data_IF_667055502429
#
_entry.id   IF_667055502429
#
_cell.length_a   1.000
_cell.length_b   1.000
_cell.length_c   1.000
_cell.angle_alpha   90.00
_cell.angle_beta   90.00
_cell.angle_gamma   90.00
#
_symmetry.space_group_name_H-M   'P 1'
#
loop_
_entity.id
_entity.type
_entity.pdbx_description
1 polymer ?
#
# COMPACT_ATOMS: atom_id res chain seq x y z
N UNK A 1 -0.04 5.55 22.11
CA UNK A 1 -1.40 4.15 21.70
C UNK A 1 -1.48 4.25 19.85
N UNK A 2 -1.64 5.62 19.49
CA UNK A 2 -1.34 5.84 17.81
C UNK A 2 -0.78 4.43 16.98
N UNK A 3 0.65 5.00 17.55
CA UNK A 3 1.63 4.12 16.19
C UNK A 3 1.60 2.86 16.18
N UNK A 4 1.40 2.36 18.07
CA UNK A 4 1.65 0.83 18.18
C UNK A 4 -0.01 0.17 17.35
N UNK A 5 -1.25 1.03 17.42
CA UNK A 5 -2.21 0.56 16.68
C UNK A 5 -1.85 0.54 14.91
N UNK A 6 -1.18 1.17 14.55
CA UNK A 6 -0.91 1.10 13.14
C UNK A 6 0.01 0.19 12.59
N UNK A 7 1.70 0.34 13.33
CA UNK A 7 2.17 -1.18 13.50
C UNK A 7 1.81 -2.70 13.78
N UNK A 8 0.70 -2.74 14.51
CA UNK A 8 -0.20 -3.46 14.50
C UNK A 8 -0.86 -4.10 13.24
N UNK A 9 -1.49 -3.14 12.76
CA UNK A 9 -1.76 -3.25 11.44
C UNK A 9 -1.39 -3.55 10.48
N UNK A 10 -0.20 -3.09 9.81
CA UNK A 10 0.85 -3.54 9.31
C UNK A 10 1.24 -4.68 9.47
N UNK A 11 1.65 -5.53 10.77
CA UNK A 11 1.85 -6.87 11.17
C UNK A 11 0.92 -7.81 10.95
N UNK A 12 -0.82 -7.35 10.85
CA UNK A 12 -1.78 -7.81 10.40
C UNK A 12 -1.94 -8.06 8.92
N UNK A 13 -1.98 -6.92 8.38
CA UNK A 13 -2.03 -6.85 7.22
C UNK A 13 -0.72 -8.02 6.10
N UNK A 14 0.28 -7.81 6.46
CA UNK A 14 1.69 -9.04 6.54
C UNK A 14 0.97 -10.06 6.93
N UNK A 15 0.66 -10.68 8.31
CA UNK A 15 0.06 -12.14 8.05
C UNK A 15 -1.27 -12.46 7.27
N UNK A 16 -2.29 -11.44 6.90
CA UNK A 16 -3.33 -11.71 6.14
C UNK A 16 -2.36 -12.15 4.67
N UNK A 17 -1.85 -11.26 4.13
CA UNK A 17 -1.23 -11.41 2.53
C UNK A 17 -0.42 -12.41 2.88
N UNK A 18 0.62 -13.05 3.81
CA UNK A 18 0.77 -14.17 3.91
C UNK A 18 -0.02 -15.68 3.77
N UNK A 19 -0.91 -15.58 4.99
CA UNK A 19 -1.60 -16.15 5.04
C UNK A 19 -3.20 -16.38 3.96
N UNK A 20 -4.09 -15.44 3.89
CA UNK A 20 -5.46 -15.55 3.55
C UNK A 20 -5.23 -15.22 2.13
N UNK A 21 -4.73 -14.02 1.45
CA UNK A 21 -4.41 -13.97 0.29
C UNK A 21 -3.34 -14.69 -0.25
N UNK A 22 -2.73 -15.57 0.50
CA UNK A 22 -1.37 -16.65 -0.42
C UNK A 22 -2.69 -18.06 -0.88
N UNK A 23 -3.88 -18.19 -0.55
CA UNK A 23 -4.62 -19.05 -0.59
C UNK A 23 -6.00 -18.12 -1.65
N UNK A 24 -5.98 -17.06 -1.67
CA UNK A 24 -6.89 -16.73 -2.57
C UNK A 24 -6.05 -15.76 -4.18
N UNK A 25 -4.97 -16.24 -3.83
CA UNK A 25 -4.27 -15.43 -5.25
C UNK A 25 -5.32 -15.96 -6.13
N UNK A 26 -5.46 -14.74 -6.88
CA UNK A 26 -5.63 -14.61 -8.59
C UNK A 26 -4.72 -14.84 -9.30
N UNK A 27 -4.64 -15.40 -10.53
CA UNK A 27 -3.82 -15.70 -11.18
C UNK A 27 -2.38 -15.39 -11.01
N UNK A 28 -2.35 -16.28 -9.56
CA UNK A 28 -0.61 -16.77 -8.87
C UNK A 28 0.03 -14.84 -8.16
N UNK A 29 -1.38 -14.27 -8.47
CA UNK A 29 -1.14 -12.94 -7.41
C UNK A 29 -1.86 -12.90 -6.34
N UNK A 30 -0.84 -11.99 -5.58
CA UNK A 30 -1.77 -11.71 -3.86
C UNK A 30 -1.65 -9.67 -4.18
N UNK A 31 -2.55 -9.45 -3.48
CA UNK A 31 -2.58 -7.86 -3.15
C UNK A 31 -1.68 -7.55 -2.17
N UNK A 32 -1.53 -5.94 -2.37
CA UNK A 32 -0.65 -5.37 -1.79
C UNK A 32 -1.14 -4.59 -0.93
N UNK A 33 -2.04 -5.29 0.50
CA UNK A 33 -2.71 -4.42 1.68
C UNK A 33 -1.73 -3.70 2.12
N UNK A 34 -0.09 -3.72 2.27
CA UNK A 34 0.58 -2.65 3.36
C UNK A 34 0.37 -1.10 2.27
N UNK A 35 0.47 -1.43 0.64
CA UNK A 35 0.50 -0.29 0.23
C UNK A 35 -0.75 0.46 0.50
N UNK A 36 -2.10 -0.43 0.23
CA UNK A 36 -3.66 0.42 0.42
C UNK A 36 -3.57 0.52 1.80
N UNK A 37 -2.86 0.59 2.94
CA UNK A 37 -3.14 0.88 4.35
C UNK A 37 -1.88 2.32 4.35
N UNK A 38 -1.14 2.40 3.59
CA UNK A 38 -0.05 3.48 3.10
C UNK A 38 -1.39 4.59 2.72
N UNK A 39 -1.62 4.32 1.43
CA UNK A 39 -2.56 5.02 0.91
C UNK A 39 -3.50 5.62 1.58
N UNK A 40 -4.41 4.57 2.31
CA UNK A 40 -5.45 5.33 3.24
C UNK A 40 -4.85 6.51 4.12
N UNK A 41 -3.85 5.92 4.80
CA UNK A 41 -3.34 6.54 5.80
C UNK A 41 -3.11 8.11 5.13
N UNK A 42 -2.12 7.91 3.97
CA UNK A 42 -1.49 9.62 3.23
C UNK A 42 -3.31 10.02 2.73
N UNK A 43 -3.74 9.50 2.36
CA UNK A 43 -5.11 9.98 1.70
C UNK A 43 -5.79 10.61 3.25
N UNK A 44 -5.95 10.22 4.44
CA UNK A 44 -6.37 10.85 5.50
C UNK A 44 -6.10 11.70 6.58
N UNK A 45 -4.36 11.50 6.35
CA UNK A 45 -3.42 12.24 7.15
C UNK A 45 -2.45 13.51 6.60
N UNK A 46 -2.32 13.68 5.34
CA UNK A 46 -1.74 14.12 4.79
C UNK A 46 -0.18 13.24 4.34
N UNK A 47 0.82 13.73 3.64
CA UNK A 47 1.74 13.23 2.85
C UNK A 47 3.12 12.80 3.98
N UNK A 48 3.55 13.77 4.89
CA UNK A 48 4.11 13.32 6.06
C UNK A 48 3.79 11.93 6.99
N UNK A 49 2.77 11.60 7.46
CA UNK A 49 2.33 10.23 8.23
C UNK A 49 2.29 9.55 7.04
N UNK A 50 1.46 9.37 5.66
CA UNK A 50 1.94 8.46 4.70
C UNK A 50 3.18 8.15 4.23
N UNK A 51 3.99 9.07 4.32
CA UNK A 51 5.64 8.62 3.80
C UNK A 51 5.69 7.72 5.14
N UNK A 52 5.69 8.23 6.18
CA UNK A 52 6.35 7.47 7.34
C UNK A 52 5.70 6.27 7.44
N UNK A 53 4.44 5.68 7.66
CA UNK A 53 3.97 4.90 6.92
C UNK A 53 4.46 3.67 5.94
N UNK A 54 4.42 4.23 4.57
CA UNK A 54 5.02 3.36 3.50
C UNK A 54 6.95 3.43 3.72
N UNK A 55 7.62 3.92 4.31
CA UNK A 55 8.65 3.43 4.81
C UNK A 55 9.11 2.54 5.81
N UNK A 56 8.18 2.48 6.60
CA UNK A 56 8.26 1.47 8.36
C UNK A 56 7.20 0.12 7.51
N UNK A 57 6.29 0.31 6.87
CA UNK A 57 5.68 -1.02 6.16
C UNK A 57 6.67 -1.32 5.36
N UNK A 58 6.92 -0.90 4.38
CA UNK A 58 7.55 -1.16 3.60
C UNK A 58 9.04 -1.75 3.62
N UNK A 59 9.86 -0.98 4.78
CA UNK A 59 10.91 -1.92 5.59
C UNK A 59 10.57 -3.29 6.32
N UNK A 60 9.56 -3.19 6.87
CA UNK A 60 9.04 -4.73 7.07
C UNK A 60 9.00 -5.72 6.45
N UNK A 61 8.08 -5.09 4.89
CA UNK A 61 7.67 -6.06 4.42
C UNK A 61 9.46 -6.60 3.74
N UNK A 62 10.29 -5.52 2.94
CA UNK A 62 11.71 -6.34 3.04
C UNK A 62 12.57 -7.18 3.77
N UNK A 63 12.45 -7.18 5.57
CA UNK A 63 12.43 -7.98 6.38
C UNK A 63 11.98 -9.30 5.67
N UNK A 64 10.52 -9.09 5.95
CA UNK A 64 10.09 -10.51 6.19
C UNK A 64 9.82 -10.61 4.86
N UNK A 65 10.51 -11.11 3.55
CA UNK A 65 10.31 -10.94 2.35
C UNK A 65 11.13 -11.71 2.03
N UNK A 66 12.77 -11.62 2.91
CA UNK A 66 14.15 -12.01 2.54
C UNK A 66 14.65 -11.25 1.20
N UNK A 67 13.26 -10.00 0.66
CA UNK A 67 14.22 -9.22 -0.31
C UNK A 67 15.20 -8.26 0.06
N UNK A 68 15.28 -7.54 -1.11
CA UNK A 68 17.01 -6.38 -0.97
C UNK A 68 16.11 -5.26 -0.14
N UNK A 69 16.86 -5.22 1.01
CA UNK A 69 16.58 -4.40 2.18
C UNK A 69 16.69 -2.65 1.41
N UNK A 70 15.47 -2.08 1.37
CA UNK A 70 14.66 -0.70 1.41
C UNK A 70 14.28 -0.61 -0.14
N UNK A 71 14.18 -1.58 -0.96
CA UNK A 71 13.06 -1.72 -2.45
C UNK A 71 11.66 -1.06 -2.08
N UNK A 72 10.93 -2.23 -1.27
CA UNK A 72 9.60 -1.44 -0.67
C UNK A 72 9.57 -0.66 0.19
N UNK A 73 10.46 -0.50 1.29
CA UNK A 73 10.60 0.91 1.77
C UNK A 73 10.28 2.05 0.75
N UNK A 74 11.09 2.26 0.01
CA UNK A 74 11.33 3.47 -0.97
C UNK A 74 9.92 3.50 -1.71
N UNK A 75 9.65 2.86 -2.67
CA UNK A 75 8.55 2.45 -3.53
C UNK A 75 7.33 2.68 -2.60
N UNK A 76 6.86 2.37 -1.13
CA UNK A 76 5.63 2.72 -0.60
C UNK A 76 5.82 4.00 0.03
N UNK A 77 7.16 4.49 0.58
CA UNK A 77 7.19 5.51 1.29
C UNK A 77 6.46 6.64 -0.11
N UNK A 78 7.43 6.46 -1.04
CA UNK A 78 6.94 7.39 -2.18
C UNK A 78 5.35 7.40 -2.51
N UNK A 79 4.81 6.24 -2.49
CA UNK A 79 3.58 5.80 -2.46
C UNK A 79 2.56 6.66 -1.79
N UNK A 80 2.76 6.59 -0.59
CA UNK A 80 2.22 7.56 0.94
C UNK A 80 2.25 8.84 0.79
N UNK A 81 3.68 9.24 0.28
CA UNK A 81 3.63 10.49 0.06
C UNK A 81 2.95 10.92 -1.20
N UNK A 82 2.58 10.91 -2.20
CA UNK A 82 1.77 11.27 -3.73
C UNK A 82 0.62 10.93 -3.34
N UNK A 83 0.21 9.77 -2.04
CA UNK A 83 -1.43 10.01 -2.05
C UNK A 83 -1.47 11.01 -0.89
N UNK A 84 -0.58 11.40 -0.28
CA UNK A 84 -1.37 12.38 0.82
C UNK A 84 -1.15 13.65 0.12
N UNK A 85 -0.16 14.31 -0.85
CA UNK A 85 -0.99 15.47 -1.80
C UNK A 85 -2.37 15.30 -2.20
N UNK A 86 -2.65 14.13 -2.86
CA UNK A 86 -3.94 14.02 -2.88
C UNK A 86 -4.99 14.56 -2.21
N UNK A 87 -4.73 14.24 -0.88
CA UNK A 87 -5.29 14.61 0.65
C UNK A 87 -5.95 16.41 0.45
N UNK A 88 -5.58 17.22 0.40
CA UNK A 88 -5.22 18.40 0.28
C UNK A 88 -5.94 18.95 -0.96
N UNK A 89 -6.57 18.22 -2.33
CA UNK A 89 -6.83 18.30 -3.49
C UNK A 89 -8.20 18.06 -3.87
N UNK A 90 -8.78 16.72 -2.76
CA UNK A 90 -9.69 15.38 -3.46
C UNK A 90 -10.75 15.73 -2.37
N UNK A 91 -11.65 15.57 -2.18
CA UNK A 91 -12.66 15.07 -1.79
C UNK A 91 -12.71 13.25 -0.77
N UNK A 92 -12.17 13.72 0.40
CA UNK A 92 -11.82 12.03 1.48
C UNK A 92 -12.62 11.13 1.32
N UNK A 93 -13.85 11.55 1.13
CA UNK A 93 -14.84 10.81 1.16
C UNK A 93 -15.73 9.66 0.00
N UNK A 94 -15.01 10.14 -1.18
CA UNK A 94 -15.17 9.42 -2.71
C UNK A 94 -14.52 8.49 -2.63
N UNK A 95 -14.94 6.93 -2.31
CA UNK A 95 -14.13 5.65 -2.52
C UNK A 95 -13.66 5.17 -3.48
N UNK A 96 -14.35 6.07 -4.78
CA UNK A 96 -13.73 5.94 -6.07
C UNK A 96 -12.64 6.62 -6.44
N UNK A 97 -12.13 7.61 -5.84
CA UNK A 97 -11.13 8.14 -5.52
C UNK A 97 -9.68 7.95 -5.05
N UNK A 98 -10.02 7.33 -3.84
CA UNK A 98 -9.11 6.25 -3.12
C UNK A 98 -8.81 5.21 -3.88
N UNK A 99 -9.91 4.71 -4.67
CA UNK A 99 -9.46 3.04 -5.42
C UNK A 99 -8.27 3.43 -6.61
N UNK A 100 -8.91 4.83 -7.24
CA UNK A 100 -8.09 5.38 -8.44
C UNK A 100 -6.59 5.74 -8.01
N UNK A 101 -6.44 6.32 -6.98
CA UNK A 101 -5.16 6.32 -6.18
C UNK A 101 -4.34 5.50 -5.88
N UNK A 102 -4.96 4.48 -5.27
CA UNK A 102 -4.45 3.17 -4.74
C UNK A 102 -3.95 2.37 -6.20
N UNK A 103 -4.89 2.27 -7.59
CA UNK A 103 -4.34 2.20 -8.43
C UNK A 103 -3.35 2.36 -9.26
N UNK A 104 -3.40 3.60 -9.48
CA UNK A 104 -2.16 4.44 -9.80
C UNK A 104 -0.74 4.06 -9.07
N UNK A 105 -0.80 4.38 -7.78
CA UNK A 105 0.25 4.39 -7.08
C UNK A 105 0.63 2.94 -7.14
N UNK A 106 -0.08 1.96 -6.94
CA UNK A 106 0.64 0.61 -7.07
C UNK A 106 1.35 0.29 -8.24
N UNK A 107 0.73 0.82 -9.40
CA UNK A 107 1.57 0.47 -10.60
C UNK A 107 2.42 1.47 -10.70
N UNK A 108 2.87 2.44 -9.96
CA UNK A 108 4.30 3.60 -9.63
C UNK A 108 5.11 2.54 -8.85
N UNK A 109 4.72 2.48 -7.92
CA UNK A 109 5.40 1.48 -6.73
C UNK A 109 5.65 0.20 -7.26
N UNK A 110 5.20 -0.45 -7.40
CA UNK A 110 5.86 -2.40 -8.71
C UNK A 110 6.58 -1.78 -10.06
N UNK A 111 6.84 -1.23 -10.53
CA UNK A 111 7.11 -0.48 -11.37
C UNK A 111 8.23 0.08 -11.15
N UNK A 112 8.40 0.54 -10.01
CA UNK A 112 10.18 1.12 -9.55
C UNK A 112 10.07 -0.03 -9.11
N UNK A 113 9.52 -0.54 -8.30
CA UNK A 113 10.54 -2.14 -8.15
C UNK A 113 10.89 -3.08 -9.28
N UNK A 114 10.32 -2.96 -10.03
CA UNK A 114 10.65 -3.94 -11.59
C UNK A 114 11.82 -2.82 -11.37
N UNK A 115 12.03 -1.68 -12.05
CA UNK A 115 13.36 -0.91 -12.80
C UNK A 115 14.55 -1.11 -11.50
N UNK A 116 14.24 -1.15 -10.41
CA UNK A 116 15.15 -1.44 -9.47
C UNK A 116 15.71 -2.62 -9.29
N UNK A 117 14.87 -3.81 -9.36
CA UNK A 117 15.11 -5.08 -9.86
C UNK A 117 16.50 -5.05 -10.95
N UNK A 118 15.69 -4.48 -12.19
CA UNK A 118 16.82 -4.55 -13.52
C UNK A 118 18.16 -4.04 -13.09
N UNK A 119 18.36 -3.28 -11.87
CA UNK A 119 19.42 -2.54 -11.93
C UNK A 119 20.66 -3.63 -11.24
N UNK A 120 19.63 -4.98 -10.31
CA UNK A 120 20.25 -5.63 -9.38
C UNK A 120 20.65 -6.39 -10.29
N UNK A 121 20.70 -6.81 -11.65
CA UNK A 121 20.65 -7.60 -12.60
C UNK A 121 20.07 -8.81 -12.33
N UNK A 122 19.12 -8.40 -11.68
CA UNK A 122 17.57 -9.61 -11.72
C UNK A 122 16.62 -9.26 -12.90
N UNK A 123 17.10 -10.83 -14.29
CA UNK A 123 16.13 -10.17 -15.02
C UNK A 123 15.24 -11.18 -14.80
N UNK A 124 13.61 -10.18 -15.14
CA UNK A 124 12.67 -10.80 -15.25
C UNK A 124 11.93 -10.18 -16.38
N UNK A 125 11.42 -11.08 -17.23
CA UNK A 125 10.76 -10.67 -18.42
C UNK A 125 9.75 -9.69 -18.64
N UNK A 126 10.36 -8.42 -18.98
CA UNK A 126 8.84 -7.24 -18.76
C UNK A 126 7.37 -7.78 -18.97
N UNK A 127 7.39 -8.38 -20.38
CA UNK A 127 5.90 -8.43 -20.78
C UNK A 127 5.48 -9.60 -19.22
N UNK A 128 6.21 -10.46 -18.59
CA UNK A 128 5.04 -11.05 -17.49
C UNK A 128 5.51 -10.06 -16.55
N UNK A 129 6.39 -9.50 -16.38
CA UNK A 129 6.26 -8.43 -15.14
C UNK A 129 5.33 -7.23 -14.89
N UNK A 130 4.87 -6.96 -16.23
CA UNK A 130 3.86 -5.74 -16.26
C UNK A 130 2.55 -6.45 -16.38
N UNK A 131 2.07 -7.43 -17.04
CA UNK A 131 0.68 -7.96 -17.42
C UNK A 131 0.45 -9.22 -16.95
N UNK A 132 1.05 -10.22 -15.92
CA UNK A 132 0.99 -10.81 -14.90
C UNK A 132 0.65 -10.17 -13.62
N UNK A 133 2.31 -9.50 -13.52
CA UNK A 133 2.36 -9.14 -11.93
C UNK A 133 1.87 -7.86 -11.80
N UNK A 134 2.23 -6.71 -12.22
CA UNK A 134 1.83 -5.68 -11.81
C UNK A 134 0.52 -5.10 -12.11
N UNK A 135 -0.33 -4.84 -13.54
CA UNK A 135 -1.09 -4.97 -13.34
C UNK A 135 -2.25 -5.71 -13.08
N UNK A 136 -2.50 -7.09 -12.83
CA UNK A 136 -3.34 -7.44 -12.05
C UNK A 136 -3.26 -7.32 -10.59
N UNK A 137 -1.74 -6.89 -10.35
CA UNK A 137 -1.67 -6.77 -8.50
C UNK A 137 -2.55 -5.35 -7.82
N UNK A 138 -2.29 -4.32 -8.95
CA UNK A 138 -2.57 -2.99 -9.10
C UNK A 138 -3.91 -3.34 -9.13
N UNK A 139 -4.68 -3.72 -9.98
CA UNK A 139 -6.33 -3.81 -10.07
C UNK A 139 -6.95 -4.43 -8.84
N UNK A 140 -6.36 -5.72 -8.44
CA UNK A 140 -6.99 -6.84 -7.28
C UNK A 140 -6.54 -5.63 -5.93
N UNK A 141 -5.73 -4.78 -5.65
CA UNK A 141 -5.33 -4.42 -4.88
C UNK A 141 -6.84 -2.85 -4.60
N UNK A 142 -6.85 -2.17 -5.42
CA UNK A 142 -7.84 -1.33 -5.95
C UNK A 142 -8.83 -2.06 -5.64
N UNK A 143 -9.56 -2.55 -6.22
CA UNK A 143 -10.65 -3.74 -5.99
C UNK A 143 -10.89 -3.95 -4.90
N UNK A 144 -10.25 -4.13 -3.75
CA UNK A 144 -10.72 -4.31 -2.42
C UNK A 144 -10.39 -2.77 -1.63
N UNK A 145 -10.09 -1.84 -2.43
CA UNK A 145 -10.24 -0.74 -1.66
C UNK A 145 -11.93 -0.28 -1.28
N UNK A 146 -12.85 -0.59 -2.34
CA UNK A 146 -14.10 -0.09 -1.55
C UNK A 146 -14.46 -0.65 -0.87
N UNK A 147 -14.06 -2.30 -0.27
CA UNK A 147 -14.63 -3.41 0.58
C UNK A 147 -14.15 -2.62 2.32
N UNK A 148 -12.58 -2.46 1.82
CA UNK A 148 -12.08 -2.20 3.01
C UNK A 148 -11.83 -0.51 3.64
N UNK A 149 -11.87 0.24 2.74
CA UNK A 149 -11.87 1.86 2.97
C UNK A 149 -13.29 2.39 3.78
N UNK A 150 -14.15 1.56 3.47
CA UNK A 150 -15.87 2.12 4.50
C UNK A 150 -15.17 1.59 5.91
N UNK A 151 -14.55 0.53 6.21
CA UNK A 151 -14.54 0.07 7.43
C UNK A 151 -12.91 0.67 8.10
N UNK A 152 -12.35 1.09 7.35
CA UNK A 152 -11.04 1.68 7.71
C UNK A 152 -11.44 3.00 8.46
N UNK A 153 -12.27 3.87 7.16
CA UNK A 153 -12.53 5.35 7.42
C UNK A 153 -13.53 5.71 8.65
N UNK A 154 -13.99 4.55 8.72
CA UNK A 154 -15.14 4.75 10.07
C UNK A 154 -14.35 4.62 11.12
N UNK A 155 -13.31 3.79 11.12
CA UNK A 155 -12.29 3.83 12.30
C UNK A 155 -11.60 5.00 12.58
N UNK A 156 -11.43 5.40 11.56
CA UNK A 156 -10.58 6.82 11.90
C UNK A 156 -11.75 7.79 12.36
N UNK A 157 -12.16 7.70 12.16
CA UNK A 157 -13.98 9.08 12.41
C UNK A 157 -14.34 8.69 13.94
N UNK A 158 -14.34 7.54 14.35
CA UNK A 158 -15.05 7.33 15.84
C UNK A 158 -14.25 5.93 16.45
N UNK A 159 -13.61 5.57 15.88
CA UNK A 159 -12.43 4.41 16.58
C UNK A 159 -10.90 5.11 17.40
N UNK A 160 -9.94 3.80 17.12
CA UNK A 160 -8.93 3.87 17.90
C UNK A 160 -8.53 5.13 17.06
N UNK A 161 -8.32 5.20 15.89
CA UNK A 161 -7.54 5.48 15.11
C UNK A 161 -7.61 7.41 15.09
N UNK A 162 -8.49 7.96 15.32
CA UNK A 162 -9.27 9.28 15.94
C UNK A 162 -8.14 10.06 15.90
N UNK A 163 -7.87 11.24 14.96
CA UNK A 163 -7.20 12.34 15.67
C UNK A 163 -8.05 13.45 17.11
N UNK A 164 -7.00 13.55 18.00
CA UNK A 164 -7.52 14.38 19.10
C UNK A 164 -6.63 15.45 18.43
N UNK A 165 -6.88 16.30 18.44
CA UNK A 165 -6.51 17.82 18.35
C UNK A 165 -5.74 18.24 19.58
N UNK A 166 -4.79 18.93 19.73
CA UNK A 166 -4.17 19.20 20.87
C UNK A 166 -4.90 19.98 21.33
#
# INVERSE_FOLDING_TARGET
MRSFVLIGLILLAMLMQATVFSFLQVAGVKPDLILMLVVFNGFLRGSKEGAFLGFLGGLAQDIFSGSYIGLNALTKMAAGYLAGLAEARFYNESVVIVSLMTFVTSVISHGANYILLYYLDIQVPAFFAILQVIIPTSIYTALLVPLTYWKFFRSNERGWLRFREP
#
